data_IF_366522656585
#
_entry.id   IF_366522656585
#
_cell.length_a   1.000
_cell.length_b   1.000
_cell.length_c   1.000
_cell.angle_alpha   90.00
_cell.angle_beta   90.00
_cell.angle_gamma   90.00
#
_symmetry.space_group_name_H-M   'P 1'
#
loop_
_entity.id
_entity.type
_entity.pdbx_description
1 polymer ?
#
# COMPACT_ATOMS: atom_id res chain seq x y z
N UNK A 1 3.83 -6.66 -4.29
CA UNK A 1 2.64 -6.82 -2.57
C UNK A 1 1.52 -7.35 -3.51
N UNK A 2 1.07 -6.82 -4.77
CA UNK A 2 -0.47 -6.83 -5.59
C UNK A 2 -0.02 -8.01 -6.14
N UNK A 3 1.22 -8.27 -7.13
CA UNK A 3 0.98 -9.73 -7.34
C UNK A 3 1.13 -11.10 -6.87
N UNK A 4 1.52 -11.33 -5.41
CA UNK A 4 1.77 -11.66 -4.23
C UNK A 4 -0.71 -12.06 -4.33
N UNK A 5 -1.03 -10.76 -3.92
CA UNK A 5 -2.46 -10.65 -3.84
C UNK A 5 -3.20 -11.54 -4.97
N UNK A 6 -2.92 -11.13 -6.00
CA UNK A 6 -3.61 -11.41 -7.48
C UNK A 6 -3.25 -12.70 -7.58
N UNK A 7 -1.98 -13.45 -6.84
CA UNK A 7 -1.80 -14.67 -7.47
C UNK A 7 -2.58 -15.78 -6.36
N UNK A 8 -2.73 -15.60 -5.11
CA UNK A 8 -3.72 -15.83 -4.01
C UNK A 8 -4.99 -16.19 -4.34
N UNK A 9 -5.61 -14.75 -4.90
CA UNK A 9 -6.66 -14.97 -5.74
C UNK A 9 -6.97 -15.80 -7.32
N UNK A 10 -5.80 -15.81 -7.74
CA UNK A 10 -5.92 -16.83 -8.81
C UNK A 10 -5.82 -18.39 -8.88
N UNK A 11 -5.34 -18.35 -6.92
CA UNK A 11 -5.23 -20.13 -6.59
C UNK A 11 -6.62 -20.10 -6.07
N UNK A 12 -7.65 -19.50 -6.04
CA UNK A 12 -8.72 -19.57 -5.03
C UNK A 12 -8.64 -19.51 -4.08
N UNK A 13 -7.64 -18.86 -3.17
CA UNK A 13 -7.50 -19.00 -1.57
C UNK A 13 -7.93 -17.80 -0.93
N UNK A 14 -8.17 -16.47 -1.70
CA UNK A 14 -8.84 -15.24 -1.39
C UNK A 14 -9.96 -14.75 -2.46
N UNK A 15 -11.15 -14.34 -1.81
CA UNK A 15 -11.98 -14.20 -2.97
C UNK A 15 -11.40 -12.38 -4.20
N UNK A 16 -11.77 -12.68 -5.16
CA UNK A 16 -11.60 -11.63 -5.50
C UNK A 16 -11.41 -11.86 -7.56
N UNK A 17 -11.27 -10.67 -8.08
CA UNK A 17 -11.26 -10.24 -9.44
C UNK A 17 -9.61 -10.97 -9.77
N UNK A 18 -9.27 -12.08 -10.80
CA UNK A 18 -8.47 -11.99 -11.57
C UNK A 18 -8.35 -11.75 -13.02
N UNK A 19 -7.56 -10.36 -12.93
CA UNK A 19 -7.16 -9.95 -14.78
C UNK A 19 -5.93 -10.78 -15.32
N UNK A 20 -5.98 -11.63 -15.98
CA UNK A 20 -4.65 -12.18 -16.90
C UNK A 20 -3.96 -11.42 -17.68
N UNK A 21 -5.01 -10.20 -18.16
CA UNK A 21 -4.18 -9.13 -19.02
C UNK A 21 -3.48 -7.68 -18.30
N UNK A 22 -4.00 -7.65 -17.04
CA UNK A 22 -3.19 -6.58 -16.09
C UNK A 22 -2.02 -6.11 -15.80
N UNK A 23 -1.63 -4.95 -16.28
CA UNK A 23 -0.07 -4.46 -16.83
C UNK A 23 0.82 -4.70 -15.80
N UNK A 24 0.45 -5.48 -14.63
CA UNK A 24 0.85 -5.94 -13.36
C UNK A 24 1.38 -7.00 -13.57
N UNK A 25 1.07 -7.93 -14.70
CA UNK A 25 2.22 -9.11 -14.86
C UNK A 25 2.98 -9.12 -16.23
N UNK A 26 3.00 -7.65 -16.95
CA UNK A 26 3.98 -7.13 -18.08
C UNK A 26 4.31 -6.50 -17.52
N UNK A 27 4.50 -5.37 -16.00
CA UNK A 27 5.33 -4.34 -15.85
C UNK A 27 5.41 -4.44 -14.38
N UNK A 28 6.63 -4.85 -13.86
CA UNK A 28 6.56 -5.26 -12.41
C UNK A 28 6.42 -3.96 -11.56
N UNK A 29 6.90 -2.91 -12.41
CA UNK A 29 7.02 -1.31 -11.91
C UNK A 29 5.48 -0.91 -11.42
N UNK A 30 5.16 -1.07 -12.70
CA UNK A 30 3.52 -0.87 -12.95
C UNK A 30 2.54 -1.23 -11.58
N UNK A 31 1.62 -0.04 -11.18
CA UNK A 31 2.56 1.30 -11.00
C UNK A 31 3.12 1.53 -9.99
N UNK A 32 4.30 2.00 -10.23
CA UNK A 32 5.40 2.34 -9.32
C UNK A 32 4.73 3.89 -8.74
N UNK A 33 4.42 5.00 -9.10
CA UNK A 33 4.04 5.73 -8.56
C UNK A 33 3.14 5.58 -7.53
N UNK A 34 1.95 4.79 -7.29
CA UNK A 34 1.32 4.83 -6.47
C UNK A 34 1.95 3.76 -4.86
N UNK A 35 2.14 2.81 -5.35
CA UNK A 35 3.50 2.27 -4.56
C UNK A 35 4.10 3.57 -3.49
N UNK A 36 4.88 4.30 -4.14
CA UNK A 36 6.14 4.56 -3.89
C UNK A 36 5.20 5.86 -2.79
N UNK A 37 4.77 6.35 -3.66
CA UNK A 37 3.41 7.27 -2.42
C UNK A 37 2.60 7.15 -1.29
N UNK A 38 2.42 5.74 -1.61
CA UNK A 38 1.90 4.47 -0.45
C UNK A 38 2.86 4.36 0.54
N UNK A 39 3.94 4.03 0.04
CA UNK A 39 5.28 3.77 1.19
C UNK A 39 5.68 4.91 1.94
N UNK A 40 5.73 6.48 1.23
CA UNK A 40 6.22 7.44 1.88
C UNK A 40 5.14 7.90 2.95
N UNK A 41 3.67 7.90 2.69
CA UNK A 41 2.77 7.99 3.40
C UNK A 41 2.88 6.91 4.65
N UNK A 42 2.96 5.60 4.39
CA UNK A 42 3.24 4.90 5.52
C UNK A 42 4.59 5.02 6.46
N UNK A 43 6.01 5.85 6.07
CA UNK A 43 6.80 6.33 6.74
C UNK A 43 6.44 7.92 7.29
N UNK A 44 5.91 8.83 6.71
CA UNK A 44 5.75 10.16 7.19
C UNK A 44 4.44 10.08 8.07
N UNK A 45 3.25 9.78 8.02
CA UNK A 45 2.60 9.22 8.78
C UNK A 45 1.94 8.60 10.05
N UNK A 46 2.24 6.95 9.58
CA UNK A 46 1.66 6.10 10.33
C UNK A 46 2.96 5.63 10.94
N UNK A 47 4.41 5.39 10.75
CA UNK A 47 5.17 5.47 11.82
C UNK A 47 5.40 6.61 12.78
N UNK A 48 5.11 7.51 13.09
CA UNK A 48 5.01 8.78 14.00
C UNK A 48 3.78 8.28 14.75
N UNK A 49 2.64 8.08 13.94
CA UNK A 49 1.33 7.61 14.47
C UNK A 49 1.55 6.24 15.28
N UNK A 50 2.61 5.15 15.04
CA UNK A 50 3.26 4.19 15.77
C UNK A 50 3.79 4.24 17.08
N UNK A 51 4.77 5.09 16.68
CA UNK A 51 5.69 5.66 18.15
C UNK A 51 5.12 6.37 18.92
N UNK A 52 3.81 7.18 18.55
CA UNK A 52 3.07 7.78 19.66
C UNK A 52 2.26 7.06 20.42
N UNK A 53 1.86 5.86 19.62
CA UNK A 53 0.79 4.44 20.19
C UNK A 53 1.98 3.68 21.35
N UNK A 54 3.33 3.31 20.95
CA UNK A 54 4.52 2.78 21.18
C UNK A 54 4.63 3.09 22.95
N UNK A 55 4.34 4.83 22.62
CA UNK A 55 4.61 5.44 24.16
C UNK A 55 3.32 5.60 25.41
N UNK A 56 2.54 5.26 24.27
CA UNK A 56 1.14 5.95 24.93
C UNK A 56 0.79 4.18 25.79
N UNK A 57 0.58 3.08 24.99
CA UNK A 57 0.37 1.73 25.41
C UNK A 57 1.71 1.24 26.30
N UNK A 58 1.64 0.82 27.59
CA UNK A 58 2.34 0.05 28.03
C UNK A 58 2.44 -1.51 27.66
N UNK A 59 3.60 -1.92 27.23
CA UNK A 59 3.87 -3.78 26.53
C UNK A 59 4.12 -3.43 24.54
N UNK A 60 3.82 -4.47 24.06
CA UNK A 60 4.17 -4.46 23.05
C UNK A 60 3.28 -5.12 22.01
N UNK A 61 1.58 -5.77 22.65
CA UNK A 61 0.60 -6.29 21.78
C UNK A 61 -0.58 -5.28 21.64
N UNK A 62 -0.42 -4.44 22.74
CA UNK A 62 -1.68 -2.72 22.82
C UNK A 62 -1.27 -2.37 21.45
N UNK A 63 0.21 -1.80 20.88
CA UNK A 63 0.20 -0.88 20.19
C UNK A 63 0.29 -1.64 19.20
N UNK A 64 0.85 -2.45 18.62
CA UNK A 64 0.67 -3.04 17.67
C UNK A 64 -0.91 -3.44 17.00
N UNK A 65 -1.93 -3.52 17.89
CA UNK A 65 -3.04 -3.69 17.60
C UNK A 65 -3.79 -2.43 17.40
N UNK A 66 -3.55 -1.49 17.91
CA UNK A 66 -3.90 0.16 17.79
C UNK A 66 -3.23 0.52 16.53
N UNK A 67 -1.99 -0.01 15.93
CA UNK A 67 -1.51 0.36 14.88
C UNK A 67 -1.43 0.01 13.77
N UNK A 68 -2.36 -1.60 13.79
CA UNK A 68 -2.95 -2.02 12.64
C UNK A 68 -4.32 -1.57 12.59
N UNK A 69 -5.14 -1.11 13.43
CA UNK A 69 -6.46 -0.73 13.92
C UNK A 69 -6.37 1.05 12.63
N UNK A 70 -5.78 1.44 13.26
CA UNK A 70 -4.66 2.39 12.65
C UNK A 70 -4.41 2.74 11.12
N UNK A 71 -3.49 1.99 10.75
CA UNK A 71 -3.10 1.71 9.58
C UNK A 71 -4.73 1.09 8.38
N UNK A 72 -5.06 0.50 9.11
CA UNK A 72 -6.37 -0.60 8.29
C UNK A 72 -7.40 0.71 7.76
N UNK A 73 -7.32 1.53 9.00
CA UNK A 73 -8.37 2.62 8.90
C UNK A 73 -8.00 3.73 7.43
N UNK A 74 -6.50 4.39 8.41
CA UNK A 74 -6.00 5.14 7.11
C UNK A 74 -5.82 4.51 5.66
N UNK A 75 -5.40 3.37 5.35
CA UNK A 75 -5.33 2.78 3.89
C UNK A 75 -6.80 2.77 3.23
N UNK A 76 -8.11 2.06 4.78
CA UNK A 76 -9.41 2.03 3.66
C UNK A 76 -9.71 3.79 2.97
N UNK A 77 -9.62 4.58 4.14
CA UNK A 77 -10.13 6.14 3.36
C UNK A 77 -9.57 6.87 2.36
N UNK A 78 -7.97 6.10 2.15
CA UNK A 78 -7.11 6.67 1.22
C UNK A 78 -7.70 5.83 -0.08
N UNK A 79 -7.88 4.68 -0.02
CA UNK A 79 -8.83 3.62 -0.87
C UNK A 79 -9.70 4.24 -1.59
N UNK A 80 -11.05 4.48 -0.53
CA UNK A 80 -12.33 5.05 -0.90
C UNK A 80 -12.04 6.32 -1.22
N UNK A 81 -11.16 7.52 -0.76
CA UNK A 81 -11.14 8.66 -1.64
C UNK A 81 -10.41 8.62 -3.12
N UNK A 82 -9.47 7.83 -3.17
CA UNK A 82 -9.38 7.45 -4.58
C UNK A 82 -10.12 6.96 -5.53
N UNK A 83 -11.11 5.44 -5.33
CA UNK A 83 -12.23 5.31 -5.03
C UNK A 83 -13.10 5.97 -5.69
N UNK A 84 -13.13 7.26 -4.78
CA UNK A 84 -14.44 8.48 -5.37
C UNK A 84 -13.78 9.10 -5.92
N UNK A 85 -12.72 9.79 -6.31
CA UNK A 85 -12.20 10.28 -7.00
C UNK A 85 -11.66 9.85 -8.87
N UNK A 86 -11.21 8.51 -8.84
CA UNK A 86 -10.88 7.75 -10.05
C UNK A 86 -11.70 6.86 -10.33
N UNK A 87 -12.51 6.01 -9.36
CA UNK A 87 -13.12 5.05 -9.67
C UNK A 87 -14.62 5.20 -9.63
N UNK A 88 -14.65 6.05 -10.56
CA UNK A 88 -16.23 6.56 -10.66
C UNK A 88 -17.27 6.19 -11.40
N UNK A 89 -18.74 5.63 -11.19
CA UNK A 89 -19.48 4.84 -11.97
C UNK A 89 -19.51 5.71 -13.75
N UNK A 90 -18.86 4.88 -15.10
CA UNK A 90 -19.00 4.85 -16.24
C UNK A 90 -20.71 5.27 -16.38
N UNK A 91 -21.26 5.88 -17.59
CA UNK A 91 -22.04 5.85 -17.97
C UNK A 91 -23.22 4.35 -18.25
N UNK A 92 -22.42 3.21 -18.15
CA UNK A 92 -22.92 2.02 -18.15
C UNK A 92 -23.10 1.68 -16.27
N UNK A 93 -22.96 2.49 -15.67
CA UNK A 93 -22.80 2.35 -13.88
C UNK A 93 -21.66 1.47 -13.89
N UNK A 94 -20.98 0.39 -14.56
CA UNK A 94 -19.43 0.06 -14.19
C UNK A 94 -18.29 0.77 -13.24
N UNK A 95 -17.90 0.06 -12.66
CA UNK A 95 -16.80 0.76 -12.02
C UNK A 95 -15.44 0.20 -12.98
N UNK A 96 -14.71 1.20 -13.65
CA UNK A 96 -13.53 1.35 -14.37
C UNK A 96 -12.28 0.72 -13.84
N UNK A 97 -12.02 0.86 -12.87
CA UNK A 97 -11.39 0.26 -12.34
C UNK A 97 -10.62 -0.89 -11.30
N UNK A 98 -11.81 -0.92 -10.31
CA UNK A 98 -11.99 -2.37 -9.69
C UNK A 98 -13.72 -1.96 -8.72
N UNK A 99 -13.88 -3.87 -8.97
CA UNK A 99 -15.47 -3.51 -8.08
C UNK A 99 -15.33 -4.51 -6.85
N UNK A 100 -16.24 -3.88 -5.61
CA UNK A 100 -15.90 -4.99 -4.80
C UNK A 100 -17.23 -5.09 -4.09
N UNK A 101 -18.22 -4.74 -4.78
CA UNK A 101 -19.92 -5.09 -4.85
C UNK A 101 -20.28 -6.21 -4.29
N UNK A 102 -19.32 -7.09 -4.91
CA UNK A 102 -19.90 -8.96 -4.66
C UNK A 102 -18.96 -9.11 -3.13
N UNK A 103 -18.43 -8.25 -2.53
CA UNK A 103 -17.53 -8.77 -1.39
C UNK A 103 -17.87 -8.16 -0.63
N UNK A 104 -17.65 -8.85 1.01
CA UNK A 104 -18.26 -8.96 2.19
C UNK A 104 -17.85 -8.08 2.57
N UNK A 105 -18.88 -7.15 3.37
CA UNK A 105 -18.52 -5.81 3.97
C UNK A 105 -18.37 -4.89 3.26
N UNK A 106 -18.56 -4.36 1.46
CA UNK A 106 -18.17 -3.92 0.67
C UNK A 106 -18.65 -2.51 1.40
N UNK A 107 -18.21 -1.14 0.82
CA UNK A 107 -19.16 0.66 0.81
C UNK A 107 -18.90 0.74 -0.79
N UNK A 108 -19.68 1.20 -1.11
CA UNK A 108 -20.10 1.34 -2.87
C UNK A 108 -19.34 0.75 -3.89
N UNK A 109 -18.90 -0.38 -3.69
CA UNK A 109 -18.05 -0.88 -4.18
C UNK A 109 -16.62 -0.69 -4.30
N UNK A 110 -16.14 -0.16 -3.48
CA UNK A 110 -14.96 0.57 -3.56
C UNK A 110 -13.79 0.12 -2.50
N UNK A 111 -14.23 -0.11 -1.63
CA UNK A 111 -13.29 -0.86 -0.27
C UNK A 111 -14.31 -2.22 0.41
N UNK A 112 -13.36 -2.85 0.95
CA UNK A 112 -14.25 -4.33 1.27
C UNK A 112 -13.46 -4.31 2.44
N UNK A 113 -14.18 -5.47 3.63
CA UNK A 113 -13.28 -5.54 5.13
C UNK A 113 -11.85 -6.78 4.18
N UNK A 114 -11.65 -7.27 3.34
CA UNK A 114 -10.49 -8.52 2.91
C UNK A 114 -9.52 -7.19 2.84
N UNK A 115 -9.80 -6.50 1.55
CA UNK A 115 -8.63 -5.27 1.31
C UNK A 115 -8.17 -4.30 2.07
N UNK A 116 -9.37 -3.75 3.18
CA UNK A 116 -9.15 -2.83 3.72
C UNK A 116 -8.11 -4.08 5.30
N UNK A 117 -8.20 -5.09 5.68
CA UNK A 117 -7.25 -5.72 6.19
C UNK A 117 -5.78 -6.07 5.78
N UNK A 118 -5.94 -6.49 4.05
CA UNK A 118 -4.70 -6.69 3.93
C UNK A 118 -4.01 -5.98 3.51
N UNK A 119 -3.95 -4.44 3.49
CA UNK A 119 -3.74 -2.95 3.55
C UNK A 119 -3.24 -2.90 4.70
N UNK A 120 -3.84 -2.49 5.55
CA UNK A 120 -3.78 -2.62 7.24
C UNK A 120 -2.50 -3.38 7.79
N UNK A 121 -2.63 -5.13 7.17
CA UNK A 121 -1.68 -5.94 7.21
C UNK A 121 0.13 -5.62 6.95
N UNK A 122 0.14 -5.36 5.52
CA UNK A 122 1.04 -4.64 4.86
C UNK A 122 1.77 -3.16 5.29
N UNK A 123 0.70 -2.46 5.64
CA UNK A 123 1.22 -1.05 5.92
C UNK A 123 1.62 -1.41 7.60
N UNK A 124 1.23 -2.17 8.32
CA UNK A 124 1.79 -2.66 10.03
C UNK A 124 3.33 -3.37 9.43
N UNK A 125 3.54 -4.10 8.68
CA UNK A 125 4.56 -4.92 7.63
C UNK A 125 5.71 -3.75 7.82
N UNK A 126 4.86 -2.77 7.11
CA UNK A 126 6.08 -1.75 6.33
C UNK A 126 6.75 -0.92 7.45
N UNK A 127 5.54 -0.66 8.46
CA UNK A 127 6.19 0.58 9.82
C UNK A 127 6.84 -0.75 10.67
N UNK A 128 6.23 -1.71 11.24
CA UNK A 128 6.97 -2.37 12.05
C UNK A 128 8.44 -3.18 12.04
N UNK A 129 8.47 -3.80 10.80
CA UNK A 129 9.36 -4.52 10.31
C UNK A 129 10.22 -4.13 8.66
N UNK A 130 10.05 -3.77 8.18
CA UNK A 130 10.22 -2.98 6.88
C UNK A 130 11.12 -1.63 6.92
N UNK A 131 10.99 -0.70 7.20
CA UNK A 131 11.01 0.79 7.85
C UNK A 131 12.15 0.36 8.78
N UNK A 132 12.16 -0.07 9.98
CA UNK A 132 13.34 0.33 11.09
C UNK A 132 14.41 -0.72 10.67
N UNK A 133 14.12 -2.20 10.14
CA UNK A 133 15.48 -2.43 9.53
C UNK A 133 16.04 -1.84 8.29
N UNK A 134 15.66 -1.55 7.41
CA UNK A 134 15.90 -0.40 6.30
C UNK A 134 16.77 0.81 6.64
N UNK A 135 15.67 1.74 7.57
CA UNK A 135 16.36 2.67 8.21
C UNK A 135 17.95 2.45 9.29
N UNK A 136 17.87 1.02 9.79
CA UNK A 136 18.78 0.74 10.19
C UNK A 136 20.21 0.06 9.65
N UNK A 137 19.90 -0.11 8.17
CA UNK A 137 20.37 -0.41 7.11
C UNK A 137 21.10 0.43 6.58
N UNK A 138 20.43 1.57 6.31
CA UNK A 138 20.80 2.70 5.76
C UNK A 138 21.80 3.80 6.52
N UNK A 139 21.56 3.44 7.70
CA UNK A 139 22.43 4.62 8.22
C UNK A 139 24.07 3.67 8.30
N UNK A 140 24.27 2.57 8.05
CA UNK A 140 25.42 2.34 7.82
C UNK A 140 26.49 1.95 6.43
N UNK A 141 25.76 2.99 5.28
CA UNK A 141 26.22 3.21 3.97
C UNK A 141 26.55 4.67 4.72
N UNK A 142 27.96 5.15 4.07
CA UNK A 142 28.14 6.28 3.59
C UNK A 142 27.30 7.30 2.73
N UNK A 143 27.28 8.45 3.53
CA UNK A 143 26.08 9.49 2.97
C UNK A 143 25.93 9.79 1.39
N UNK A 144 27.54 10.10 0.88
CA UNK A 144 27.72 9.82 -0.88
C UNK A 144 26.95 8.67 -1.47
N UNK A 145 27.52 7.84 -0.49
CA UNK A 145 26.47 6.77 -1.56
C UNK A 145 25.51 6.59 -1.76
N UNK A 146 24.60 6.94 0.14
CA UNK A 146 22.60 7.04 -0.17
C UNK A 146 22.83 8.37 -1.01
N UNK A 147 24.03 9.57 -0.96
CA UNK A 147 22.82 10.67 -2.19
C UNK A 147 23.05 10.16 -3.85
N UNK A 148 24.23 9.10 -4.13
CA UNK A 148 24.76 8.99 -5.29
C UNK A 148 23.41 8.17 -6.12
N UNK A 149 23.39 6.64 -5.05
CA UNK A 149 21.60 6.15 -5.23
C UNK A 149 20.65 6.93 -5.53
N UNK A 150 20.34 8.11 -4.23
CA UNK A 150 19.34 9.02 -4.63
C UNK A 150 19.22 9.55 -5.92
N UNK A 151 20.23 9.87 -6.40
CA UNK A 151 20.15 10.99 -7.79
C UNK A 151 19.86 10.08 -8.69
N UNK A 152 20.81 8.79 -8.68
CA UNK A 152 20.78 7.58 -9.83
C UNK A 152 18.97 7.10 -9.94
N UNK A 153 18.61 6.80 -8.61
CA UNK A 153 17.18 6.68 -8.76
C UNK A 153 16.32 7.91 -9.01
N UNK A 154 16.27 8.65 -9.02
CA UNK A 154 15.85 10.28 -9.39
C UNK A 154 15.90 10.29 -10.82
N UNK A 155 17.12 10.42 -11.20
CA UNK A 155 17.48 10.51 -12.63
C UNK A 155 16.36 9.44 -13.59
N UNK A 156 16.82 7.93 -13.46
CA UNK A 156 16.24 7.03 -13.44
C UNK A 156 14.48 7.35 -13.71
N UNK A 157 13.74 8.15 -12.14
CA UNK A 157 12.68 8.25 -12.11
C UNK A 157 12.02 9.10 -13.70
N UNK A 158 12.68 10.27 -13.79
CA UNK A 158 13.01 11.24 -14.65
C UNK A 158 13.13 10.57 -16.14
N UNK A 159 13.86 9.33 -16.35
CA UNK A 159 14.01 8.82 -17.76
C UNK A 159 12.86 7.85 -18.35
N UNK A 160 11.88 7.06 -16.93
CA UNK A 160 10.67 6.74 -16.92
C UNK A 160 9.80 7.61 -17.38
N UNK A 161 9.71 8.92 -16.65
CA UNK A 161 8.57 10.17 -17.22
C UNK A 161 8.65 10.68 -18.99
N UNK A 162 10.19 10.61 -19.18
CA UNK A 162 10.03 10.80 -20.52
C UNK A 162 9.39 10.30 -21.67
N UNK A 163 8.67 11.10 -22.94
CA UNK A 163 8.06 9.96 -23.73
C UNK A 163 8.71 9.50 -24.87
#
# INVERSE_FOLDING_TARGET
MEIGYCTLIRFGLVPGTYDPSSLIWSDWLYPFCVYGFGAVACVLVLFPVKNRLERHFGGRVAPLLASFAANTLACTLIELAMGLVLNRPGPDGMLPLWDYSDMFCNFMGQVCLQNALAFGAAATLMTWVVHPKLAAFLRQVPEGALNLVSAGMGAGFCLLLLP
#
